data_IF_291716722679
#
_entry.id   IF_291716722679
#
_cell.length_a   1.000
_cell.length_b   1.000
_cell.length_c   1.000
_cell.angle_alpha   90.00
_cell.angle_beta   90.00
_cell.angle_gamma   90.00
#
_symmetry.space_group_name_H-M   'P 1'
#
loop_
_entity.id
_entity.type
_entity.pdbx_description
1 polymer ?
#
# COMPACT_ATOMS: atom_id res chain seq x y z
N UNK A 1 17.57 13.59 63.35
CA UNK A 1 18.33 13.56 61.96
C UNK A 1 17.82 12.38 61.02
N UNK A 2 17.56 13.39 59.94
CA UNK A 2 17.96 11.88 58.22
C UNK A 2 17.06 10.32 58.58
N UNK A 3 16.30 10.38 57.75
CA UNK A 3 15.97 11.03 56.13
C UNK A 3 14.76 10.03 56.32
N UNK A 4 14.21 10.49 54.79
CA UNK A 4 13.37 10.30 53.93
C UNK A 4 13.46 9.06 53.03
N UNK A 5 12.11 7.96 52.68
CA UNK A 5 11.95 7.40 51.36
C UNK A 5 10.36 7.75 51.43
N UNK A 6 10.23 8.68 50.19
CA UNK A 6 8.55 8.75 49.53
C UNK A 6 8.87 7.58 48.42
N UNK A 7 7.37 7.56 48.84
CA UNK A 7 6.31 6.58 47.39
C UNK A 7 4.87 7.38 48.15
N UNK A 8 4.52 8.43 47.03
CA UNK A 8 4.09 8.04 45.50
C UNK A 8 2.70 7.48 45.23
N UNK A 9 1.66 8.13 45.93
CA UNK A 9 0.67 8.06 45.22
C UNK A 9 -0.06 9.13 44.84
N UNK A 10 -0.44 9.63 43.68
CA UNK A 10 -1.17 11.11 43.30
C UNK A 10 -2.17 10.32 43.50
N UNK A 11 -3.16 10.97 43.99
CA UNK A 11 -4.43 11.32 43.53
C UNK A 11 -5.18 11.41 43.10
N UNK A 12 -6.57 9.78 43.47
CA UNK A 12 -7.08 9.31 43.40
C UNK A 12 -8.55 11.00 43.03
N UNK A 13 -8.73 11.81 42.12
CA UNK A 13 -9.84 12.80 41.39
C UNK A 13 -9.81 12.29 39.74
N UNK A 14 -10.85 12.26 39.57
CA UNK A 14 -12.38 11.94 39.12
C UNK A 14 -13.21 11.09 38.18
N UNK A 15 -13.63 10.76 39.04
CA UNK A 15 -14.89 9.85 38.34
C UNK A 15 -15.99 10.79 37.89
N UNK A 16 -16.66 10.65 36.97
CA UNK A 16 -18.32 11.56 37.05
C UNK A 16 -18.05 12.80 35.91
N UNK A 17 -17.78 12.46 34.76
CA UNK A 17 -18.84 13.24 34.07
C UNK A 17 -19.12 12.52 32.49
N UNK A 18 -19.91 11.70 32.75
CA UNK A 18 -20.53 10.69 31.57
C UNK A 18 -21.22 12.40 30.37
N UNK A 19 -20.61 12.60 29.31
CA UNK A 19 -21.10 13.43 28.64
C UNK A 19 -20.46 13.35 27.36
N UNK A 20 -20.59 12.45 26.09
CA UNK A 20 -20.68 12.16 24.80
C UNK A 20 -19.58 12.21 24.02
N UNK A 21 -18.24 11.38 24.30
CA UNK A 21 -17.11 11.58 22.72
C UNK A 21 -17.72 10.41 21.90
N UNK A 22 -18.88 10.86 21.63
CA UNK A 22 -19.02 10.13 19.90
C UNK A 22 -18.55 10.63 18.92
N UNK A 23 -16.92 10.98 18.85
CA UNK A 23 -16.64 11.99 17.87
C UNK A 23 -15.36 11.15 17.89
N UNK A 24 -14.66 10.49 18.27
CA UNK A 24 -13.38 9.70 18.26
C UNK A 24 -13.10 8.37 17.84
N UNK A 25 -14.10 8.03 17.36
CA UNK A 25 -14.59 6.42 16.95
C UNK A 25 -13.94 6.39 15.44
N UNK A 26 -13.85 7.37 14.61
CA UNK A 26 -14.02 7.26 13.03
C UNK A 26 -11.87 7.63 12.75
N UNK A 27 -11.66 7.95 13.47
CA UNK A 27 -10.20 8.36 13.19
C UNK A 27 -9.16 6.91 13.29
N UNK A 28 -9.21 6.42 14.49
CA UNK A 28 -8.61 5.09 14.69
C UNK A 28 -8.89 4.35 13.92
N UNK A 29 -10.04 3.96 13.58
CA UNK A 29 -10.40 2.99 12.27
C UNK A 29 -9.94 3.18 10.68
N UNK A 30 -10.10 4.60 10.54
CA UNK A 30 -9.48 5.07 9.06
C UNK A 30 -7.92 4.52 8.80
N UNK A 31 -7.27 4.70 10.35
CA UNK A 31 -6.05 4.75 10.73
C UNK A 31 -5.83 3.27 10.46
N UNK A 32 -6.24 2.49 10.62
CA UNK A 32 -5.96 0.91 11.09
C UNK A 32 -6.05 0.66 9.68
N UNK A 33 -7.05 0.85 8.88
CA UNK A 33 -7.48 0.57 6.92
C UNK A 33 -6.78 0.87 6.26
N UNK A 34 -6.24 2.53 6.48
CA UNK A 34 -4.66 2.83 5.92
C UNK A 34 -3.63 2.18 5.69
N UNK A 35 -3.21 1.51 7.10
CA UNK A 35 -2.17 0.31 7.16
C UNK A 35 -2.55 -0.41 6.22
N UNK A 36 -3.97 -1.17 6.10
CA UNK A 36 -3.82 -2.53 5.70
C UNK A 36 -3.96 -2.40 4.01
N UNK A 37 -4.67 -1.55 3.45
CA UNK A 37 -3.91 -1.20 2.21
C UNK A 37 -3.07 -0.97 1.70
N UNK A 38 -1.91 -0.13 2.86
CA UNK A 38 -1.01 0.34 3.11
C UNK A 38 0.25 -1.22 2.92
N UNK A 39 -0.25 -1.80 3.17
CA UNK A 39 0.09 -3.59 3.44
C UNK A 39 0.35 -4.28 2.04
N UNK A 40 -0.86 -4.30 1.74
CA UNK A 40 -1.78 -4.80 0.32
C UNK A 40 -0.82 -4.26 -1.02
N UNK A 41 -0.69 -3.22 -0.91
CA UNK A 41 -0.21 -2.38 -2.06
C UNK A 41 1.63 -2.18 -1.95
N UNK A 42 2.05 -2.83 -0.98
CA UNK A 42 3.50 -2.81 -0.63
C UNK A 42 3.61 -4.39 -1.25
N UNK A 43 2.58 -6.04 -0.99
CA UNK A 43 2.75 -6.59 -1.13
C UNK A 43 2.79 -6.64 -2.75
N UNK A 44 1.97 -6.23 -3.50
CA UNK A 44 2.01 -6.04 -4.97
C UNK A 44 2.85 -5.38 -5.52
N UNK A 45 3.86 -4.85 -5.28
CA UNK A 45 4.77 -3.45 -5.36
C UNK A 45 5.84 -4.67 -5.56
N UNK A 46 5.86 -5.44 -4.02
CA UNK A 46 7.15 -6.35 -4.21
C UNK A 46 6.92 -7.83 -5.11
N UNK A 47 6.05 -8.32 -5.14
CA UNK A 47 5.43 -9.13 -6.54
C UNK A 47 5.78 -9.12 -7.69
N UNK A 48 5.76 -7.58 -7.81
CA UNK A 48 6.53 -6.89 -9.79
C UNK A 48 7.94 -7.03 -9.48
N UNK A 49 8.78 -6.48 -8.33
CA UNK A 49 10.04 -6.29 -8.12
C UNK A 49 10.53 -7.74 -8.61
N UNK A 50 9.69 -8.75 -8.07
CA UNK A 50 10.26 -10.24 -7.75
C UNK A 50 10.38 -10.63 -9.29
N UNK A 51 9.38 -10.32 -9.90
CA UNK A 51 8.88 -10.35 -11.38
C UNK A 51 10.15 -9.72 -12.39
N UNK A 52 10.77 -8.09 -11.97
CA UNK A 52 11.05 -7.80 -12.71
C UNK A 52 13.12 -8.04 -12.51
N UNK A 53 13.15 -9.18 -11.65
CA UNK A 53 14.44 -9.93 -11.35
C UNK A 53 14.82 -11.05 -12.17
N UNK A 54 13.51 -11.47 -13.20
CA UNK A 54 13.80 -12.17 -14.17
C UNK A 54 13.81 -11.41 -15.88
N UNK A 55 14.79 -10.13 -15.72
CA UNK A 55 14.49 -9.19 -17.46
C UNK A 55 15.74 -10.66 -17.73
N UNK A 56 16.49 -10.49 -17.33
CA UNK A 56 17.85 -11.26 -18.13
C UNK A 56 17.46 -12.70 -18.57
N UNK A 57 16.32 -13.46 -18.49
CA UNK A 57 15.62 -14.35 -18.86
C UNK A 57 16.31 -15.27 -19.86
N UNK A 58 16.69 -16.26 -20.64
CA UNK A 58 16.52 -17.02 -21.46
C UNK A 58 14.85 -16.58 -22.71
N UNK A 59 14.44 -16.75 -22.03
CA UNK A 59 12.76 -16.87 -22.52
C UNK A 59 12.33 -15.61 -22.54
N UNK A 60 11.88 -15.36 -23.75
CA UNK A 60 10.94 -13.68 -24.37
C UNK A 60 9.68 -13.44 -23.70
N UNK A 61 8.99 -14.81 -23.79
CA UNK A 61 7.67 -14.39 -22.88
C UNK A 61 7.74 -14.16 -21.31
N UNK A 62 9.28 -14.74 -20.82
CA UNK A 62 9.43 -14.55 -19.13
C UNK A 62 10.05 -13.34 -18.83
N UNK A 63 10.73 -12.58 -20.21
CA UNK A 63 11.33 -11.07 -20.00
C UNK A 63 10.51 -10.22 -20.72
N UNK A 64 9.57 -10.40 -21.48
CA UNK A 64 7.91 -9.61 -21.73
C UNK A 64 7.09 -9.54 -20.39
N UNK A 65 7.13 -10.57 -19.79
CA UNK A 65 6.39 -10.13 -18.22
C UNK A 65 7.02 -9.36 -17.18
N UNK A 66 8.46 -9.87 -17.24
CA UNK A 66 9.23 -8.96 -16.58
C UNK A 66 9.31 -7.29 -16.53
N UNK A 67 9.61 -6.68 -17.73
CA UNK A 67 9.04 -5.49 -18.27
C UNK A 67 7.88 -5.00 -18.04
N UNK A 68 6.86 -5.81 -18.25
CA UNK A 68 5.58 -5.52 -17.99
C UNK A 68 5.42 -5.42 -16.25
N UNK A 69 6.11 -6.11 -15.31
CA UNK A 69 6.07 -6.13 -14.48
C UNK A 69 6.80 -4.68 -13.22
N UNK A 70 7.96 -4.37 -14.32
CA UNK A 70 8.74 -3.07 -13.61
C UNK A 70 7.96 -2.13 -14.04
N UNK A 71 7.17 -1.56 -15.37
CA UNK A 71 6.42 -0.95 -15.81
C UNK A 71 5.21 -0.63 -14.98
N UNK A 72 4.90 -1.56 -13.91
CA UNK A 72 3.67 -1.40 -13.49
C UNK A 72 4.04 -1.09 -11.88
N UNK A 73 5.02 -2.11 -11.29
CA UNK A 73 5.64 -2.01 -9.95
C UNK A 73 5.92 -0.66 -9.44
N UNK A 74 6.75 0.36 -10.64
CA UNK A 74 7.16 2.20 -10.79
C UNK A 74 5.77 2.98 -11.11
N UNK A 75 4.75 2.28 -11.53
CA UNK A 75 3.59 3.17 -11.41
C UNK A 75 2.51 3.00 -10.12
N UNK A 76 2.57 1.83 -9.99
CA UNK A 76 2.55 2.00 -8.25
C UNK A 76 2.71 2.36 -7.22
N UNK A 77 4.03 2.23 -7.65
CA UNK A 77 4.78 2.97 -6.53
C UNK A 77 5.42 4.79 -6.52
N UNK A 78 5.14 4.98 -7.45
CA UNK A 78 4.86 6.73 -7.90
C UNK A 78 3.52 6.98 -6.96
N UNK A 79 2.64 6.42 -7.38
CA UNK A 79 1.12 6.69 -7.06
C UNK A 79 0.89 5.73 -5.68
N UNK A 80 1.50 5.57 -5.26
CA UNK A 80 0.97 4.22 -3.68
C UNK A 80 -0.01 5.27 -2.97
N UNK A 81 0.10 6.44 -2.26
CA UNK A 81 -0.78 7.41 -1.72
C UNK A 81 -2.36 7.14 -2.63
N UNK A 82 -2.00 7.35 -3.58
CA UNK A 82 -3.26 7.49 -4.58
C UNK A 82 -3.74 6.08 -4.75
N UNK A 83 -2.78 5.16 -4.84
CA UNK A 83 -3.67 4.29 -5.14
C UNK A 83 -4.08 3.80 -3.52
N UNK A 84 -3.68 3.62 -2.53
CA UNK A 84 -4.41 3.73 -1.16
C UNK A 84 -5.45 4.36 -0.90
N UNK A 85 -5.98 5.56 -1.12
CA UNK A 85 -6.96 6.67 -1.49
C UNK A 85 -8.06 6.22 -1.83
N UNK A 86 -7.76 5.44 -3.01
CA UNK A 86 -8.43 5.01 -3.79
C UNK A 86 -9.54 3.40 -3.15
N UNK A 87 -8.45 3.04 -2.52
CA UNK A 87 -8.74 1.28 -2.47
C UNK A 87 -9.66 1.57 -1.33
N UNK A 88 -9.33 2.52 -0.75
CA UNK A 88 -10.44 3.21 1.01
C UNK A 88 -11.21 3.58 0.15
N UNK A 89 -11.78 4.53 -0.22
CA UNK A 89 -12.60 5.13 -1.38
C UNK A 89 -13.53 4.11 -1.89
N UNK A 90 -13.38 3.28 -2.66
CA UNK A 90 -14.27 2.22 -2.96
C UNK A 90 -14.51 1.02 -2.16
N UNK A 91 -14.26 0.86 -0.82
CA UNK A 91 -13.90 0.28 0.37
C UNK A 91 -13.71 -1.60 -0.03
N UNK A 92 -12.53 -1.15 -1.17
CA UNK A 92 -12.10 -2.83 -1.84
C UNK A 92 -12.20 -3.77 -0.56
N UNK A 93 -12.62 -4.96 -1.33
CA UNK A 93 -12.29 -6.59 -0.12
C UNK A 93 -10.59 -6.35 -0.03
N UNK A 94 -10.94 -6.82 1.34
CA UNK A 94 -9.43 -6.81 1.91
C UNK A 94 -8.60 -8.08 1.65
N UNK A 95 -8.80 -8.47 0.35
CA UNK A 95 -7.96 -9.49 -0.26
C UNK A 95 -6.95 -9.45 -1.10
N UNK A 96 -5.90 -10.06 -1.47
CA UNK A 96 -4.54 -9.45 -2.34
C UNK A 96 -5.10 -9.32 -3.56
N UNK A 97 -5.79 -10.71 -3.60
CA UNK A 97 -5.70 -10.76 -5.66
C UNK A 97 -7.42 -9.74 -5.90
N UNK A 98 -8.37 -9.36 -5.06
CA UNK A 98 -9.09 -8.24 -5.10
C UNK A 98 -8.35 -6.78 -5.51
N UNK A 99 -7.63 -6.75 -4.15
CA UNK A 99 -6.70 -5.61 -4.20
C UNK A 99 -6.02 -5.37 -5.72
N UNK A 100 -4.81 -6.30 -5.85
CA UNK A 100 -4.48 -6.62 -7.12
C UNK A 100 -5.02 -6.14 -8.62
N UNK A 101 -6.25 -6.52 -8.88
CA UNK A 101 -7.14 -6.62 -9.86
C UNK A 101 -7.36 -5.11 -10.14
N UNK A 102 -8.14 -4.60 -8.69
CA UNK A 102 -8.10 -3.18 -9.01
C UNK A 102 -6.99 -2.02 -8.86
N UNK A 103 -5.70 -2.34 -8.59
CA UNK A 103 -4.47 -1.94 -9.04
C UNK A 103 -4.27 -1.85 -10.95
N UNK A 104 -4.47 -3.02 -10.73
CA UNK A 104 -4.27 -3.41 -12.35
C UNK A 104 -5.51 -2.83 -13.15
N UNK A 105 -6.45 -2.26 -12.82
CA UNK A 105 -7.25 -1.92 -13.70
C UNK A 105 -6.81 -0.10 -13.74
N UNK A 106 -6.48 0.29 -12.43
CA UNK A 106 -6.07 1.33 -12.14
C UNK A 106 -4.34 1.89 -13.23
N UNK A 107 -4.12 1.50 -12.94
CA UNK A 107 -2.82 0.92 -14.43
C UNK A 107 -3.10 1.07 -15.55
N UNK A 108 -4.17 0.21 -15.80
CA UNK A 108 -4.17 -0.09 -17.50
C UNK A 108 -5.42 1.44 -18.00
N UNK A 109 -6.01 2.48 -16.73
CA UNK A 109 -6.76 3.16 -17.14
C UNK A 109 -5.80 4.36 -17.17
N UNK A 110 -4.89 4.28 -16.79
CA UNK A 110 -4.38 5.82 -16.43
C UNK A 110 -2.74 5.82 -17.67
N UNK A 111 -2.58 3.97 -18.37
CA UNK A 111 -1.23 4.23 -19.44
C UNK A 111 -1.28 3.24 -20.14
N UNK A 112 -1.62 4.32 -21.31
CA UNK A 112 -2.10 3.18 -22.78
C UNK A 112 -0.79 1.79 -22.76
N UNK A 113 -0.85 0.61 -22.52
CA UNK A 113 0.12 0.04 -21.57
C UNK A 113 0.52 -0.65 -22.84
N UNK A 114 -0.11 -0.61 -24.11
CA UNK A 114 0.49 -1.14 -25.50
C UNK A 114 1.25 -0.26 -25.82
N UNK A 115 1.20 1.18 -25.37
CA UNK A 115 2.47 2.23 -26.00
C UNK A 115 3.75 1.96 -25.81
N UNK A 116 3.73 2.15 -24.59
CA UNK A 116 5.07 1.60 -23.21
C UNK A 116 5.46 -0.01 -23.32
N UNK A 117 4.67 -0.98 -23.94
CA UNK A 117 5.26 -1.94 -24.04
C UNK A 117 6.05 -2.05 -25.49
N UNK A 118 5.62 -1.62 -26.29
CA UNK A 118 5.63 -1.06 -27.70
C UNK A 118 7.28 -0.58 -27.60
N UNK A 119 7.82 0.74 -26.87
CA UNK A 119 8.93 1.22 -27.16
C UNK A 119 9.85 0.32 -26.18
N UNK A 120 9.36 -0.16 -25.47
CA UNK A 120 10.32 -1.10 -24.53
C UNK A 120 10.99 -2.19 -24.97
N UNK A 121 10.01 -2.85 -25.63
CA UNK A 121 10.49 -3.83 -27.13
C UNK A 121 11.19 -3.84 -27.75
N UNK A 122 11.20 -2.80 -28.46
CA UNK A 122 12.26 -2.06 -29.39
C UNK A 122 13.54 -1.77 -29.15
N UNK A 123 14.00 -1.37 -27.80
CA UNK A 123 14.94 -1.48 -26.93
C UNK A 123 15.94 -2.70 -26.56
N UNK A 124 15.46 -3.61 -26.58
CA UNK A 124 16.02 -5.39 -25.91
C UNK A 124 16.02 -5.54 -27.59
N UNK A 125 15.96 -5.55 -28.81
CA UNK A 125 15.91 -5.93 -29.77
C UNK A 125 17.33 -5.38 -30.41
N UNK A 126 18.17 -4.76 -30.08
CA UNK A 126 19.34 -4.16 -30.38
C UNK A 126 20.38 -4.78 -30.05
#
# INVERSE_FOLDING_TARGET
MKSNVIIAIVGTMVLVSGMALSGLCGEAENVQESFIYGALVDNYIQKCEAKAAMLNSGSPNIRESAIQATVKGAFIQSNRTTMIKHLMAENAPLNADRVAYRLNRLYAESVYPQEVYAVLLRENVE
#
